data_IF_977459693034
#
_entry.id   IF_977459693034
#
_cell.length_a   1.000
_cell.length_b   1.000
_cell.length_c   1.000
_cell.angle_alpha   90.00
_cell.angle_beta   90.00
_cell.angle_gamma   90.00
#
_symmetry.space_group_name_H-M   'P 1'
#
loop_
_entity.id
_entity.type
_entity.pdbx_description
1 polymer ?
#
# COMPACT_ATOMS: atom_id res chain seq x y z
N UNK A 1 66.19 1.63 -7.52
CA UNK A 1 64.80 2.40 -7.22
C UNK A 1 64.08 2.62 -8.82
N UNK A 2 62.63 2.98 -8.46
CA UNK A 2 62.39 3.89 -9.52
C UNK A 2 61.83 2.86 -10.81
N UNK A 3 60.18 2.23 -10.13
CA UNK A 3 59.17 2.34 -11.51
C UNK A 3 58.17 1.52 -10.95
N UNK A 4 57.35 2.14 -9.97
CA UNK A 4 55.86 1.37 -10.20
C UNK A 4 54.81 2.56 -8.70
N UNK A 5 53.85 3.36 -10.23
CA UNK A 5 53.31 4.07 -9.75
C UNK A 5 52.59 4.76 -10.74
N UNK A 6 51.70 4.08 -11.54
CA UNK A 6 50.98 4.31 -12.72
C UNK A 6 49.51 3.83 -12.45
N UNK A 7 48.01 4.02 -11.64
CA UNK A 7 47.42 3.51 -12.11
C UNK A 7 45.99 3.52 -10.71
N UNK A 8 46.15 4.50 -10.56
CA UNK A 8 44.82 4.70 -9.14
C UNK A 8 43.98 6.40 -9.92
N UNK A 9 43.53 6.86 -10.40
CA UNK A 9 42.38 7.80 -10.72
C UNK A 9 41.57 7.49 -11.68
N UNK A 10 40.45 6.47 -12.34
CA UNK A 10 39.95 6.75 -13.06
C UNK A 10 38.74 5.80 -12.63
N UNK A 11 38.62 5.35 -11.36
CA UNK A 11 37.71 4.95 -10.73
C UNK A 11 36.70 5.42 -9.79
N UNK A 12 37.18 6.80 -9.61
CA UNK A 12 36.35 7.70 -8.45
C UNK A 12 35.26 8.71 -8.85
N UNK A 13 35.70 9.19 -10.18
CA UNK A 13 34.62 9.74 -10.90
C UNK A 13 34.04 9.00 -12.26
N UNK A 14 34.06 7.65 -12.23
CA UNK A 14 33.19 7.41 -13.26
C UNK A 14 32.10 6.32 -12.10
N UNK A 15 32.20 6.40 -10.70
CA UNK A 15 31.00 5.60 -10.08
C UNK A 15 30.28 6.89 -10.01
N UNK A 16 30.63 7.80 -9.09
CA UNK A 16 30.03 9.56 -9.31
C UNK A 16 29.03 9.90 -10.60
N UNK A 17 29.37 9.89 -11.89
CA UNK A 17 29.04 10.21 -12.38
C UNK A 17 27.83 9.16 -12.68
N UNK A 18 27.94 7.68 -12.91
CA UNK A 18 27.37 6.71 -12.91
C UNK A 18 25.98 6.79 -11.82
N UNK A 19 26.33 7.04 -10.85
CA UNK A 19 25.53 6.91 -9.48
C UNK A 19 24.17 8.37 -9.88
N UNK A 20 24.70 9.80 -10.57
CA UNK A 20 24.49 10.54 -10.56
C UNK A 20 23.10 10.53 -11.82
N UNK A 21 23.40 9.93 -13.03
CA UNK A 21 22.40 9.10 -14.38
C UNK A 21 21.72 8.78 -13.55
N UNK A 22 22.01 7.41 -12.55
CA UNK A 22 20.87 6.72 -12.46
C UNK A 22 19.82 7.24 -11.19
N UNK A 23 20.00 8.06 -10.43
CA UNK A 23 19.34 8.73 -9.53
C UNK A 23 18.24 10.25 -10.62
N UNK A 24 19.02 10.94 -11.50
CA UNK A 24 17.83 11.57 -12.59
C UNK A 24 16.86 10.16 -13.40
N UNK A 25 17.38 9.68 -13.75
CA UNK A 25 16.71 9.00 -14.41
C UNK A 25 15.36 8.41 -13.67
N UNK A 26 15.74 7.71 -11.95
CA UNK A 26 14.43 7.48 -11.01
C UNK A 26 13.69 7.99 -11.00
N UNK A 27 14.19 9.88 -11.01
CA UNK A 27 13.37 11.14 -10.47
C UNK A 27 12.41 11.54 -11.67
N UNK A 28 12.97 11.36 -12.39
CA UNK A 28 12.12 11.02 -14.36
C UNK A 28 11.55 10.55 -14.66
N UNK A 29 11.33 9.28 -14.22
CA UNK A 29 10.30 8.55 -14.43
C UNK A 29 8.80 8.31 -13.17
N UNK A 30 9.59 8.14 -11.80
CA UNK A 30 7.98 9.08 -11.16
C UNK A 30 7.90 10.11 -11.11
N UNK A 31 8.54 11.21 -11.83
CA UNK A 31 8.15 12.65 -12.41
C UNK A 31 7.09 12.14 -13.10
N UNK A 32 7.10 11.62 -14.47
CA UNK A 32 6.47 10.87 -15.02
C UNK A 32 4.99 10.53 -14.78
N UNK A 33 5.00 8.99 -13.68
CA UNK A 33 4.03 8.45 -12.85
C UNK A 33 3.27 9.04 -12.64
N UNK A 34 3.49 10.55 -11.92
CA UNK A 34 3.16 11.36 -10.73
C UNK A 34 2.17 12.34 -11.85
N UNK A 35 3.13 12.61 -13.07
CA UNK A 35 2.01 13.53 -14.06
C UNK A 35 0.85 13.09 -14.43
N UNK A 36 0.93 11.15 -14.92
CA UNK A 36 -0.15 10.60 -15.33
C UNK A 36 -0.94 10.19 -14.44
N UNK A 37 -1.05 9.60 -13.30
CA UNK A 37 -2.10 9.37 -12.48
C UNK A 37 -2.00 10.51 -11.33
N UNK A 38 -3.63 10.46 -11.52
CA UNK A 38 -3.99 11.31 -10.10
C UNK A 38 -4.40 11.13 -9.22
N UNK A 39 -4.21 9.21 -8.93
CA UNK A 39 -4.36 9.02 -7.90
C UNK A 39 -3.13 9.34 -6.90
N UNK A 40 -1.81 9.50 -7.59
CA UNK A 40 -0.62 9.33 -6.96
C UNK A 40 -0.19 10.67 -6.37
N UNK A 41 0.49 11.36 -5.41
CA UNK A 41 0.57 12.75 -4.99
C UNK A 41 1.07 13.39 -6.51
N UNK A 42 0.37 15.03 -6.10
CA UNK A 42 1.11 16.17 -6.68
C UNK A 42 2.87 15.97 -7.03
N UNK A 43 3.25 16.13 -8.12
CA UNK A 43 4.04 15.30 -8.45
C UNK A 43 5.21 17.15 -7.88
N UNK A 44 6.76 16.91 -6.89
CA UNK A 44 7.16 18.01 -7.13
C UNK A 44 7.97 18.41 -8.01
N UNK A 45 8.84 19.34 -8.00
CA UNK A 45 9.74 19.92 -9.62
C UNK A 45 10.55 18.93 -9.40
N UNK A 46 11.50 18.57 -10.51
CA UNK A 46 12.18 17.62 -10.58
C UNK A 46 13.77 17.32 -10.02
N UNK A 47 13.67 18.62 -9.88
CA UNK A 47 15.10 18.78 -8.77
C UNK A 47 15.15 18.99 -7.17
N UNK A 48 13.71 18.99 -7.16
CA UNK A 48 13.10 18.22 -5.68
C UNK A 48 12.98 17.09 -5.35
N UNK A 49 13.01 16.26 -6.43
CA UNK A 49 12.86 14.45 -6.67
C UNK A 49 14.17 14.41 -6.81
N UNK A 50 15.13 14.55 -7.82
CA UNK A 50 16.50 14.21 -7.46
C UNK A 50 16.74 14.74 -6.00
N UNK A 51 16.75 15.97 -5.25
CA UNK A 51 17.35 15.81 -4.26
C UNK A 51 16.79 14.85 -2.93
N UNK A 52 15.48 14.18 -2.72
CA UNK A 52 14.73 13.95 -2.45
C UNK A 52 15.22 12.12 -2.57
N UNK A 53 15.71 11.66 -3.73
CA UNK A 53 16.36 10.44 -3.89
C UNK A 53 17.76 10.24 -3.32
N UNK A 54 18.25 11.39 -3.51
CA UNK A 54 19.61 11.55 -2.88
C UNK A 54 19.44 11.03 -1.08
N UNK A 55 18.75 12.00 -0.71
CA UNK A 55 18.56 11.85 0.46
C UNK A 55 17.74 10.36 1.12
N UNK A 56 16.78 9.78 0.19
CA UNK A 56 15.99 8.60 0.75
C UNK A 56 15.85 7.90 -0.21
N UNK A 57 16.49 7.20 -0.54
CA UNK A 57 16.53 5.90 -1.69
C UNK A 57 14.75 5.64 -1.37
N UNK A 58 13.94 5.67 -2.28
CA UNK A 58 12.48 4.34 -2.30
C UNK A 58 12.78 3.25 -2.32
N UNK A 59 11.87 2.45 -2.59
CA UNK A 59 12.08 1.01 -3.03
C UNK A 59 11.93 0.86 -4.47
N UNK A 60 12.82 0.49 -5.24
CA UNK A 60 12.60 0.61 -6.69
C UNK A 60 12.70 -0.70 -7.04
N UNK A 61 11.99 -1.40 -8.11
CA UNK A 61 12.23 -2.36 -8.37
C UNK A 61 12.53 -2.20 -10.29
N UNK A 62 13.54 -2.90 -10.80
CA UNK A 62 14.66 -3.35 -12.27
C UNK A 62 14.58 -3.91 -12.85
N UNK A 63 14.54 -3.91 -13.86
CA UNK A 63 14.95 -5.12 -15.23
C UNK A 63 15.65 -3.91 -15.86
N UNK A 64 16.56 -5.09 -17.03
CA UNK A 64 17.27 -4.94 -18.10
C UNK A 64 16.39 -3.96 -19.31
N UNK A 65 14.60 -3.58 -19.05
CA UNK A 65 13.77 -2.80 -19.68
C UNK A 65 13.77 -1.21 -19.08
N UNK A 66 14.27 -1.18 -18.19
CA UNK A 66 14.03 0.13 -17.14
C UNK A 66 13.70 -0.18 -15.87
N UNK A 67 12.74 0.47 -15.30
CA UNK A 67 12.39 0.81 -14.14
C UNK A 67 10.77 0.36 -13.99
N UNK A 68 10.24 -0.73 -13.55
CA UNK A 68 9.53 -1.36 -13.15
C UNK A 68 8.39 -0.55 -12.46
N UNK A 69 8.76 -0.66 -10.87
CA UNK A 69 7.85 -0.35 -10.24
C UNK A 69 8.74 0.93 -8.70
N UNK A 70 7.64 1.73 -8.13
CA UNK A 70 8.30 2.25 -6.98
C UNK A 70 7.84 2.19 -6.38
N UNK A 71 8.11 2.32 -4.79
CA UNK A 71 7.31 1.81 -3.23
C UNK A 71 8.11 3.01 -1.76
N UNK A 72 7.05 3.84 -1.07
CA UNK A 72 8.11 4.82 -0.61
C UNK A 72 6.87 4.45 0.77
N UNK A 73 8.36 4.59 1.68
CA UNK A 73 7.67 4.44 3.19
C UNK A 73 7.68 6.30 4.06
N UNK A 74 6.57 6.18 4.48
CA UNK A 74 6.65 7.95 4.97
C UNK A 74 6.06 7.71 6.41
N UNK A 75 7.50 8.19 7.48
CA UNK A 75 6.33 8.58 8.70
C UNK A 75 5.50 9.26 9.18
N UNK A 76 4.55 9.27 9.69
CA UNK A 76 3.49 10.07 10.28
C UNK A 76 3.59 9.98 11.70
N UNK A 77 4.56 10.75 12.48
CA UNK A 77 4.50 10.64 13.76
C UNK A 77 4.73 9.22 14.20
N UNK A 78 3.96 8.28 15.13
CA UNK A 78 4.23 7.04 15.39
C UNK A 78 3.43 5.60 14.25
N UNK A 79 3.36 6.49 13.58
CA UNK A 79 2.52 5.39 12.08
C UNK A 79 3.87 5.72 10.90
N UNK A 80 4.16 4.74 10.17
CA UNK A 80 4.66 4.51 8.78
C UNK A 80 3.50 4.13 8.11
N UNK A 81 2.93 4.96 6.88
CA UNK A 81 2.41 5.07 5.29
C UNK A 81 3.01 4.11 4.57
N UNK A 82 2.50 3.57 3.95
CA UNK A 82 3.14 3.09 2.70
C UNK A 82 2.63 4.26 1.59
N UNK A 83 3.43 5.14 1.22
CA UNK A 83 2.72 6.25 1.04
C UNK A 83 2.75 6.46 -0.73
N UNK A 84 3.13 6.00 -1.23
CA UNK A 84 3.35 5.74 -2.91
C UNK A 84 3.56 4.05 -3.63
N UNK A 85 3.12 3.62 -4.13
CA UNK A 85 3.25 2.16 -4.56
C UNK A 85 2.68 2.70 -6.22
N UNK A 86 3.84 2.62 -7.21
CA UNK A 86 3.76 2.60 -8.81
C UNK A 86 4.08 1.53 -8.83
N UNK A 87 3.43 0.69 -9.73
CA UNK A 87 3.95 -0.40 -10.63
C UNK A 87 3.69 0.90 -12.47
N UNK A 88 4.72 0.47 -13.17
CA UNK A 88 4.60 1.02 -14.45
C UNK A 88 3.85 0.30 -15.44
N UNK A 89 2.43 0.75 -16.31
CA UNK A 89 1.54 0.32 -16.84
C UNK A 89 2.05 -0.82 -17.70
N UNK A 90 3.23 -0.83 -18.46
CA UNK A 90 3.92 -2.22 -19.43
C UNK A 90 3.76 -3.23 -18.65
N UNK A 91 4.38 -3.15 -17.51
CA UNK A 91 4.62 -4.47 -16.10
C UNK A 91 3.66 -4.43 -15.33
N UNK A 92 1.96 -4.25 -15.51
CA UNK A 92 1.24 -4.75 -14.70
C UNK A 92 0.69 -6.04 -15.08
N UNK A 93 0.14 -6.85 -13.75
CA UNK A 93 -0.32 -8.16 -14.04
C UNK A 93 0.80 -9.06 -13.77
N UNK A 94 2.55 -8.96 -13.81
CA UNK A 94 2.88 -9.73 -13.30
C UNK A 94 3.43 -10.19 -12.22
N UNK A 95 2.69 -9.05 -11.36
CA UNK A 95 2.76 -9.86 -9.92
C UNK A 95 4.07 -8.51 -9.08
N UNK A 96 4.79 -7.39 -9.85
CA UNK A 96 5.62 -6.54 -9.36
C UNK A 96 4.96 -5.77 -7.83
N UNK A 97 3.56 -5.59 -8.19
CA UNK A 97 2.92 -4.99 -6.61
C UNK A 97 3.20 -5.58 -5.36
N UNK A 98 3.20 -6.92 -5.56
CA UNK A 98 3.59 -8.20 -4.19
C UNK A 98 4.62 -7.83 -4.04
N UNK A 99 6.08 -7.99 -4.89
CA UNK A 99 6.97 -7.83 -4.76
C UNK A 99 7.46 -6.13 -4.03
N UNK A 100 6.63 -4.83 -4.55
CA UNK A 100 7.41 -4.01 -4.08
C UNK A 100 6.62 -4.07 -2.46
N UNK A 101 5.57 -4.78 -2.29
CA UNK A 101 5.01 -4.70 -0.50
C UNK A 101 5.90 -5.30 0.31
N UNK A 102 6.20 -6.41 -0.67
CA UNK A 102 7.16 -7.26 0.08
C UNK A 102 8.64 -6.54 0.94
N UNK A 103 9.09 -6.21 -0.39
CA UNK A 103 10.16 -4.87 0.02
C UNK A 103 9.88 -3.89 0.71
N UNK A 104 8.48 -3.13 0.75
CA UNK A 104 8.75 -2.30 1.61
C UNK A 104 8.38 -2.53 3.17
N UNK A 105 7.57 -3.90 3.13
CA UNK A 105 7.56 -4.76 4.74
C UNK A 105 8.65 -5.14 5.31
N UNK A 106 9.66 -5.50 4.97
CA UNK A 106 11.03 -5.58 5.07
C UNK A 106 11.55 -4.49 5.79
N UNK A 107 11.80 -3.15 4.45
CA UNK A 107 12.14 -2.57 4.93
C UNK A 107 11.63 -1.84 6.40
N UNK A 108 10.24 -1.59 6.60
CA UNK A 108 9.25 -1.65 7.68
C UNK A 108 9.97 -1.94 9.43
N UNK A 109 10.20 -3.29 8.91
CA UNK A 109 10.69 -4.27 9.67
C UNK A 109 11.89 -4.09 10.36
N UNK A 110 12.92 -3.46 9.56
CA UNK A 110 14.31 -3.28 9.75
C UNK A 110 15.11 -2.16 9.72
N UNK A 111 14.69 -1.39 9.01
CA UNK A 111 15.11 -0.05 9.29
C UNK A 111 14.82 1.06 10.55
N UNK A 112 15.87 1.22 11.34
CA UNK A 112 15.62 2.07 12.59
C UNK A 112 15.22 3.46 12.10
N UNK A 113 15.60 4.04 11.19
CA UNK A 113 15.62 5.33 10.46
C UNK A 113 14.11 5.68 10.42
N UNK A 114 13.69 4.71 10.01
CA UNK A 114 12.22 4.88 9.86
C UNK A 114 11.07 4.87 11.04
N UNK A 115 11.87 4.15 11.91
CA UNK A 115 10.79 4.49 13.37
C UNK A 115 11.77 5.50 14.07
N UNK A 116 12.37 6.02 13.18
CA UNK A 116 12.79 7.55 14.17
C UNK A 116 14.02 7.23 14.81
N UNK A 117 14.67 6.30 14.76
CA UNK A 117 15.74 5.46 16.09
C UNK A 117 17.01 6.16 15.34
N UNK A 118 18.02 5.92 16.07
CA UNK A 118 19.68 6.17 15.52
C UNK A 118 19.82 4.99 14.66
N UNK A 119 20.73 4.85 13.58
CA UNK A 119 21.21 3.58 13.21
C UNK A 119 21.80 2.15 13.89
N UNK A 120 22.67 2.51 15.18
CA UNK A 120 23.05 1.61 15.91
C UNK A 120 22.24 1.29 16.50
N UNK A 121 21.00 1.80 16.95
CA UNK A 121 20.19 1.19 17.81
C UNK A 121 19.20 0.27 17.45
N UNK A 122 19.37 -1.37 17.68
CA UNK A 122 18.49 -2.64 17.49
C UNK A 122 16.83 -1.99 17.52
N UNK A 123 16.33 -2.18 16.50
CA UNK A 123 14.57 -2.34 16.42
C UNK A 123 14.08 -3.36 17.74
N UNK A 124 14.56 -3.13 18.76
CA UNK A 124 14.52 -4.31 19.67
C UNK A 124 12.66 -4.68 19.94
N UNK A 125 12.34 -5.45 19.01
CA UNK A 125 10.94 -5.93 19.24
C UNK A 125 9.87 -6.35 20.59
N UNK A 126 10.84 -6.89 21.55
CA UNK A 126 10.60 -6.82 23.31
C UNK A 126 9.95 -5.37 23.73
N UNK A 127 8.96 -5.44 24.52
CA UNK A 127 9.04 -4.33 25.11
C UNK A 127 8.92 -4.74 26.78
N UNK A 128 9.82 -4.94 27.10
CA UNK A 128 10.39 -4.98 28.80
C UNK A 128 9.57 -5.08 29.70
N UNK A 129 7.76 -4.28 29.43
CA UNK A 129 6.88 -4.26 30.29
C UNK A 129 6.17 -5.50 30.34
N UNK A 130 6.26 -5.84 29.18
CA UNK A 130 4.85 -7.36 29.06
C UNK A 130 5.03 -8.18 27.89
N UNK A 131 5.63 -9.47 29.02
CA UNK A 131 6.32 -10.60 28.10
C UNK A 131 5.45 -10.92 27.13
N UNK A 132 4.29 -10.88 26.74
CA UNK A 132 3.30 -11.56 25.45
C UNK A 132 2.99 -10.27 24.34
N UNK A 133 3.35 -9.37 23.87
CA UNK A 133 2.69 -8.49 22.94
C UNK A 133 4.65 -7.84 22.09
N UNK A 134 5.24 -8.71 21.73
CA UNK A 134 6.17 -7.90 20.20
C UNK A 134 5.59 -6.52 19.65
N UNK A 135 5.24 -5.52 19.98
CA UNK A 135 4.59 -4.63 19.29
C UNK A 135 6.17 -4.16 18.60
N UNK A 136 5.66 -4.34 17.12
CA UNK A 136 6.66 -2.73 16.71
C UNK A 136 6.43 -1.12 16.69
N UNK A 137 7.44 -0.72 16.77
CA UNK A 137 7.26 0.72 17.78
C UNK A 137 5.83 1.52 16.87
N UNK A 138 6.00 1.50 15.35
CA UNK A 138 5.15 2.48 14.53
C UNK A 138 4.47 1.24 13.89
N UNK A 139 2.82 1.24 13.92
CA UNK A 139 2.23 0.50 12.94
C UNK A 139 2.01 1.02 10.99
N UNK A 140 2.42 0.12 10.50
CA UNK A 140 2.17 -0.33 9.56
C UNK A 140 0.97 0.62 8.59
N UNK A 141 0.22 1.36 7.55
CA UNK A 141 -0.69 1.67 7.42
C UNK A 141 -0.82 1.97 5.57
N UNK A 142 -1.60 1.60 4.53
CA UNK A 142 -1.74 1.61 3.46
C UNK A 142 -3.02 2.96 3.23
N UNK A 143 -3.32 3.38 1.88
CA UNK A 143 -4.68 4.41 1.83
C UNK A 143 -4.34 3.37 0.21
N UNK A 144 -5.84 2.85 -0.08
CA UNK A 144 -5.94 2.79 -1.27
C UNK A 144 -7.07 2.87 -2.11
N UNK A 145 -7.66 3.47 -3.13
CA UNK A 145 -8.87 2.95 -3.81
C UNK A 145 -8.90 2.03 -4.76
N UNK A 146 -7.58 1.51 -5.39
CA UNK A 146 -7.42 0.68 -6.66
C UNK A 146 -7.51 -1.08 -6.17
N UNK A 147 -8.34 -1.40 -6.75
CA UNK A 147 -8.86 -3.28 -6.19
C UNK A 147 -7.71 -3.67 -6.32
N UNK A 148 -6.69 -3.95 -7.53
CA UNK A 148 -5.47 -4.28 -7.60
C UNK A 148 -4.28 -4.23 -6.94
N UNK A 149 -4.41 -2.82 -6.24
CA UNK A 149 -3.02 -2.75 -4.91
C UNK A 149 -3.85 -3.64 -3.61
N UNK A 150 -5.36 -2.83 -3.60
CA UNK A 150 -6.03 -3.48 -2.70
C UNK A 150 -5.54 -5.07 -2.49
N UNK A 151 -5.92 -5.53 -3.28
CA UNK A 151 -5.48 -7.18 -2.75
C UNK A 151 -4.35 -7.62 -3.33
N UNK A 152 -3.10 -7.02 -3.22
CA UNK A 152 -1.70 -6.98 -3.44
C UNK A 152 -1.65 -6.79 -1.79
N UNK A 153 -2.49 -5.61 -0.82
CA UNK A 153 -1.92 -5.59 0.41
C UNK A 153 -2.64 -6.60 1.35
N UNK A 154 -4.15 -6.81 0.93
CA UNK A 154 -4.59 -8.24 1.31
C UNK A 154 -3.94 -9.50 1.34
N UNK A 155 -3.30 -9.90 0.32
CA UNK A 155 -2.36 -10.86 0.27
C UNK A 155 -1.18 -10.41 0.93
N UNK A 156 -0.69 -9.68 1.33
CA UNK A 156 0.32 -8.83 2.70
C UNK A 156 0.21 -8.98 3.62
N UNK A 157 -0.96 -9.24 3.88
CA UNK A 157 -1.64 -9.49 5.33
C UNK A 157 -2.22 -8.32 6.14
N UNK A 158 -2.58 -7.06 5.60
CA UNK A 158 -3.31 -5.87 5.79
C UNK A 158 -4.42 -6.38 5.44
N UNK A 159 -5.18 -6.20 7.05
CA UNK A 159 -6.90 -6.24 7.08
C UNK A 159 -7.07 -4.66 6.93
N UNK A 160 -8.40 -4.27 6.29
CA UNK A 160 -9.26 -3.68 5.65
C UNK A 160 -9.85 -2.76 7.35
N UNK A 161 -9.89 -1.62 7.28
CA UNK A 161 -10.36 -1.12 8.73
C UNK A 161 -11.60 -0.71 8.54
N UNK A 162 -12.22 -1.14 9.72
CA UNK A 162 -13.48 -1.18 10.11
C UNK A 162 -14.36 -0.09 10.25
N UNK A 163 -15.02 0.70 9.69
CA UNK A 163 -15.38 2.06 10.32
C UNK A 163 -16.26 2.03 11.87
N UNK A 164 -15.79 2.59 12.49
CA UNK A 164 -16.05 2.87 13.97
C UNK A 164 -16.66 4.42 14.11
N UNK A 165 -17.33 4.53 15.39
CA UNK A 165 -18.05 5.74 15.47
C UNK A 165 -16.90 6.20 16.53
N UNK A 166 -16.43 7.48 16.64
CA UNK A 166 -16.36 8.39 18.15
C UNK A 166 -16.64 9.21 17.82
N UNK A 167 -15.87 9.36 19.71
CA UNK A 167 -16.39 10.79 20.05
C UNK A 167 -15.52 12.41 19.23
N UNK A 168 -15.25 12.06 18.75
CA UNK A 168 -14.48 13.26 18.02
C UNK A 168 -14.81 13.68 16.53
N UNK A 169 -16.00 12.35 16.20
CA UNK A 169 -16.59 12.79 15.02
C UNK A 169 -18.63 13.13 15.58
N UNK A 170 -18.48 13.37 17.08
CA UNK A 170 -19.63 13.70 17.68
C UNK A 170 -20.86 12.78 17.21
N UNK A 171 -20.21 11.18 16.90
CA UNK A 171 -20.72 9.82 16.62
C UNK A 171 -22.09 9.93 15.95
N UNK A 172 -22.00 10.98 15.13
CA UNK A 172 -22.52 11.24 13.74
C UNK A 172 -21.55 10.40 12.05
N UNK A 173 -20.53 10.21 12.03
CA UNK A 173 -19.74 9.78 11.50
C UNK A 173 -19.40 8.42 11.50
N UNK A 174 -19.50 7.30 11.08
CA UNK A 174 -18.52 6.29 10.88
C UNK A 174 -17.28 6.40 9.75
N UNK A 175 -16.35 6.26 10.71
CA UNK A 175 -14.98 6.60 9.57
C UNK A 175 -13.86 5.25 10.21
N UNK A 176 -13.06 5.00 8.64
CA UNK A 176 -12.09 4.02 9.23
C UNK A 176 -10.97 4.63 9.93
N UNK A 177 -11.07 5.71 10.13
CA UNK A 177 -9.55 6.36 10.79
C UNK A 177 -9.92 6.19 11.80
N UNK A 178 -10.65 6.40 12.77
CA UNK A 178 -11.37 5.68 13.87
C UNK A 178 -10.65 4.62 14.82
N UNK A 179 -10.32 3.64 13.52
CA UNK A 179 -9.30 2.50 14.23
C UNK A 179 -8.00 2.53 14.37
N UNK A 180 -7.64 4.01 14.35
CA UNK A 180 -6.64 4.53 14.87
C UNK A 180 -6.09 5.11 16.16
N UNK A 181 -5.22 5.51 16.60
CA UNK A 181 -5.04 5.90 17.98
C UNK A 181 -4.54 6.89 17.89
N UNK A 182 -5.83 8.30 18.58
CA UNK A 182 -6.00 8.91 18.64
C UNK A 182 -4.78 10.05 18.53
N UNK A 183 -3.74 10.35 18.82
CA UNK A 183 -2.57 11.04 18.77
C UNK A 183 -1.92 10.84 17.44
N UNK A 184 -1.75 9.45 16.79
CA UNK A 184 -0.96 9.64 15.20
C UNK A 184 -2.22 9.89 14.23
N UNK A 185 -3.52 10.13 15.06
CA UNK A 185 -4.70 10.35 13.65
C UNK A 185 -4.80 12.18 13.88
N UNK A 186 -3.96 12.55 14.70
CA UNK A 186 -3.91 14.22 14.64
C UNK A 186 -2.65 14.30 13.67
N UNK A 187 -1.46 13.87 13.56
CA UNK A 187 -0.48 14.17 12.46
C UNK A 187 -0.60 13.65 10.95
N UNK A 188 -1.26 12.74 11.27
CA UNK A 188 -2.26 12.17 9.77
C UNK A 188 -3.33 12.83 9.30
N UNK A 189 -3.95 13.60 9.96
CA UNK A 189 -4.82 14.50 9.57
C UNK A 189 -3.94 15.80 9.44
N UNK A 190 -3.16 16.27 10.04
CA UNK A 190 -2.37 17.85 9.90
C UNK A 190 -1.58 17.36 8.90
N UNK A 191 -0.50 16.63 8.18
CA UNK A 191 -0.50 15.93 7.04
C UNK A 191 -1.10 16.10 5.96
N UNK A 192 -2.16 15.45 5.87
CA UNK A 192 -3.10 15.34 4.91
C UNK A 192 -3.89 17.11 4.77
N UNK A 193 -3.91 17.62 5.51
CA UNK A 193 -4.72 18.82 5.44
C UNK A 193 -3.51 19.80 4.57
N UNK A 194 -1.93 20.32 5.15
CA UNK A 194 -0.87 20.72 4.57
C UNK A 194 -1.30 19.84 3.25
N UNK A 195 -0.91 19.11 2.81
CA UNK A 195 -1.45 18.60 1.34
C UNK A 195 -2.49 19.32 0.45
N UNK A 196 -3.31 19.26 1.34
CA UNK A 196 -4.67 19.85 0.53
C UNK A 196 -4.39 21.32 -0.13
N UNK A 197 -4.01 21.76 1.16
CA UNK A 197 -3.34 23.52 1.00
C UNK A 197 -2.29 23.30 -0.28
N UNK A 198 -1.38 23.04 -0.08
CA UNK A 198 -0.49 22.98 -1.63
C UNK A 198 -0.85 22.30 -2.50
N UNK A 199 -2.31 21.67 -3.14
CA UNK A 199 -2.79 20.69 -4.11
C UNK A 199 -4.01 22.42 -4.33
N UNK A 200 -4.42 23.15 -3.52
CA UNK A 200 -4.50 24.60 -3.84
C UNK A 200 -4.67 25.40 -4.93
N UNK A 201 -3.29 25.11 -4.83
CA UNK A 201 -1.80 25.93 -5.49
C UNK A 201 -2.33 25.71 -6.72
N UNK A 202 -2.49 24.90 -7.11
CA UNK A 202 -3.11 23.73 -8.89
C UNK A 202 -1.55 23.50 -8.86
N UNK A 203 -1.68 22.57 -10.50
CA UNK A 203 -0.45 21.67 -11.00
C UNK A 203 -0.32 22.32 -12.49
N UNK A 204 0.83 22.87 -12.73
CA UNK A 204 1.42 22.50 -14.08
C UNK A 204 0.22 21.42 -15.07
N UNK A 205 -0.43 22.04 -16.45
CA UNK A 205 -1.64 21.62 -17.01
C UNK A 205 -0.79 21.21 -18.30
N UNK A 206 -0.65 19.78 -18.80
CA UNK A 206 0.01 19.58 -19.90
C UNK A 206 -0.31 20.54 -21.41
N UNK A 207 0.87 20.88 -21.72
CA UNK A 207 0.19 21.68 -22.97
C UNK A 207 -0.89 21.52 -23.79
N UNK A 208 -1.25 20.41 -24.14
CA UNK A 208 -2.06 19.86 -24.93
C UNK A 208 -3.52 19.65 -24.98
N UNK A 209 -3.65 19.99 -23.60
CA UNK A 209 -5.50 20.02 -23.08
C UNK A 209 -5.69 21.75 -22.15
N UNK A 210 -4.85 22.85 -22.53
CA UNK A 210 -5.55 24.00 -22.19
C UNK A 210 -6.43 24.68 -22.21
N UNK A 211 -7.47 24.38 -21.99
CA UNK A 211 -8.83 24.94 -21.97
C UNK A 211 -8.62 26.59 -22.28
N UNK A 212 -9.52 27.38 -23.31
CA UNK A 212 -9.74 28.39 -23.46
C UNK A 212 -10.71 29.38 -21.60
N UNK A 213 -10.38 30.27 -21.24
CA UNK A 213 -11.16 30.91 -20.20
C UNK A 213 -11.14 30.48 -18.84
N UNK A 214 -10.49 31.52 -17.72
CA UNK A 214 -9.74 32.05 -16.33
C UNK A 214 -10.00 30.75 -15.10
N UNK A 215 -11.66 30.55 -14.95
CA UNK A 215 -12.36 29.63 -14.68
C UNK A 215 -12.08 28.19 -14.91
N UNK A 216 -12.44 28.22 -16.31
CA UNK A 216 -11.89 26.43 -16.57
C UNK A 216 -10.06 26.23 -16.23
N UNK A 217 -9.20 27.42 -16.50
CA UNK A 217 -7.56 27.19 -16.06
C UNK A 217 -7.55 26.74 -14.76
N UNK A 218 -8.23 27.63 -13.88
CA UNK A 218 -8.16 27.13 -12.53
C UNK A 218 -8.93 26.44 -11.72
N UNK A 219 -9.55 25.18 -12.00
CA UNK A 219 -10.40 24.32 -12.12
C UNK A 219 -9.01 23.34 -12.92
N UNK A 220 -8.57 23.11 -14.16
CA UNK A 220 -7.98 22.47 -14.86
C UNK A 220 -6.56 22.08 -13.78
N UNK A 221 -5.93 23.29 -13.59
CA UNK A 221 -4.79 23.32 -12.51
C UNK A 221 -5.48 22.52 -10.82
N UNK A 222 -6.12 22.59 -10.78
CA UNK A 222 -6.59 21.71 -9.56
C UNK A 222 -7.50 20.14 -9.79
N UNK A 223 -7.26 19.70 -11.12
CA UNK A 223 -7.80 18.44 -11.52
C UNK A 223 -7.56 17.35 -10.42
N UNK A 224 -6.30 17.14 -10.10
CA UNK A 224 -5.97 16.35 -8.76
C UNK A 224 -6.41 16.23 -7.71
N UNK A 225 -7.03 17.21 -7.06
CA UNK A 225 -7.70 17.73 -5.68
C UNK A 225 -9.10 17.68 -6.33
N UNK A 226 -9.89 17.88 -7.60
CA UNK A 226 -10.67 17.42 -7.37
C UNK A 226 -11.39 16.10 -7.78
N UNK A 227 -10.53 15.09 -8.18
CA UNK A 227 -10.38 13.87 -8.42
C UNK A 227 -10.33 13.22 -7.13
N UNK A 228 -9.13 13.37 -6.23
CA UNK A 228 -9.46 12.74 -4.53
C UNK A 228 -10.71 13.26 -4.09
N UNK A 229 -10.91 14.32 -3.69
CA UNK A 229 -12.51 15.07 -3.46
C UNK A 229 -13.92 14.14 -3.96
N UNK A 230 -13.86 13.95 -5.21
CA UNK A 230 -14.76 13.03 -5.59
C UNK A 230 -14.39 11.56 -5.19
N UNK A 231 -13.41 10.84 -5.10
CA UNK A 231 -13.44 9.68 -4.79
C UNK A 231 -13.05 9.40 -3.78
N UNK A 232 -13.43 10.30 -2.58
CA UNK A 232 -13.01 10.29 -1.10
C UNK A 232 -13.25 8.89 -0.45
N UNK A 233 -14.43 8.38 -0.80
CA UNK A 233 -15.71 7.49 -0.43
C UNK A 233 -14.75 6.18 -0.48
N UNK A 234 -14.05 6.47 -1.94
CA UNK A 234 -13.64 5.09 -2.43
C UNK A 234 -12.05 4.42 -1.84
N UNK A 235 -11.40 5.73 -1.41
CA UNK A 235 -10.31 5.29 -0.68
C UNK A 235 -10.43 4.21 0.29
N UNK A 236 -9.91 2.85 0.60
CA UNK A 236 -9.71 2.52 2.21
C UNK A 236 -8.52 2.37 2.65
N UNK A 237 -8.79 2.83 4.22
CA UNK A 237 -7.26 2.31 5.16
C UNK A 237 -7.14 0.62 5.06
N UNK A 238 -5.72 0.46 4.85
CA UNK A 238 -5.66 -0.92 4.93
C UNK A 238 -4.17 -0.59 6.45
N UNK A 239 -4.47 -1.27 7.26
CA UNK A 239 -3.93 -2.07 8.29
C UNK A 239 -2.98 -2.81 8.39
N UNK A 240 -1.72 -3.17 8.73
CA UNK A 240 -0.93 -4.15 8.77
C UNK A 240 -1.68 -4.79 10.56
N UNK A 241 -1.57 -5.81 10.13
CA UNK A 241 -2.16 -7.20 11.27
C UNK A 241 -0.93 -7.06 11.92
N UNK A 242 -1.23 -7.60 13.52
CA UNK A 242 -0.44 -7.82 14.41
C UNK A 242 0.49 -9.46 14.10
N UNK A 243 -0.73 -10.62 13.76
CA UNK A 243 0.05 -11.70 13.51
C UNK A 243 0.62 -11.56 12.20
N UNK A 244 0.88 -10.65 11.28
CA UNK A 244 1.79 -10.85 10.19
C UNK A 244 2.76 -9.67 10.42
N UNK A 245 3.07 -9.40 11.78
CA UNK A 245 4.12 -8.54 12.47
C UNK A 245 5.10 -9.92 12.70
N UNK A 246 4.64 -10.93 13.36
CA UNK A 246 5.10 -11.86 13.85
C UNK A 246 6.06 -13.28 12.48
N UNK A 247 4.95 -13.18 11.59
CA UNK A 247 5.24 -14.19 10.95
C UNK A 247 6.02 -14.12 10.02
N UNK A 248 7.41 -14.94 9.06
CA UNK A 248 8.14 -14.29 8.32
C UNK A 248 6.98 -14.78 7.06
N UNK A 249 7.03 -13.85 6.03
CA UNK A 249 6.36 -13.62 5.24
C UNK A 249 6.68 -14.78 4.18
N UNK A 250 5.71 -15.87 4.25
CA UNK A 250 5.89 -16.99 3.24
C UNK A 250 6.34 -16.23 1.80
N UNK A 251 7.33 -16.62 0.84
CA UNK A 251 7.84 -15.90 0.28
C UNK A 251 7.28 -16.77 -0.78
N UNK A 252 5.65 -16.36 -0.96
CA UNK A 252 4.60 -16.50 -1.93
C UNK A 252 5.24 -15.63 -3.71
N UNK A 253 5.58 -16.05 -4.08
CA UNK A 253 5.79 -15.79 -5.91
C UNK A 253 7.39 -14.95 -6.26
N UNK A 254 8.57 -16.48 -5.54
CA UNK A 254 9.66 -16.18 -5.54
C UNK A 254 9.12 -17.25 -6.79
N UNK A 255 9.90 -17.33 -8.44
CA UNK A 255 10.13 -17.23 -9.94
C UNK A 255 9.04 -18.93 -9.76
N UNK A 256 9.37 -19.81 -8.96
CA UNK A 256 9.25 -21.33 -9.42
C UNK A 256 8.22 -22.38 -8.52
N UNK A 257 7.12 -21.25 -7.80
CA UNK A 257 6.34 -21.44 -6.67
C UNK A 257 4.71 -21.15 -6.90
N UNK A 258 3.90 -22.65 -6.97
CA UNK A 258 2.71 -22.42 -7.39
C UNK A 258 1.43 -21.44 -6.57
N UNK A 259 0.71 -21.03 -6.95
CA UNK A 259 -0.28 -19.71 -6.84
C UNK A 259 -1.60 -20.32 -5.83
N UNK A 260 -1.10 -20.01 -4.63
CA UNK A 260 -2.07 -20.36 -3.40
C UNK A 260 -3.41 -19.22 -3.64
N UNK A 261 -4.49 -19.70 -4.29
CA UNK A 261 -5.73 -18.82 -4.30
C UNK A 261 -6.40 -18.80 -2.90
N UNK A 262 -6.76 -17.83 -2.09
CA UNK A 262 -7.59 -17.57 -1.31
C UNK A 262 -8.99 -17.99 -1.29
N UNK A 263 -9.36 -18.44 -2.95
CA UNK A 263 -10.61 -19.29 -3.19
C UNK A 263 -10.48 -20.64 -2.67
N UNK A 264 -9.58 -21.27 -2.33
CA UNK A 264 -9.16 -22.68 -2.24
C UNK A 264 -9.28 -22.97 -0.58
N UNK A 265 -9.49 -21.97 0.13
CA UNK A 265 -9.92 -21.62 1.78
C UNK A 265 -11.21 -21.55 1.86
N UNK A 266 -12.22 -21.65 0.47
CA UNK A 266 -13.53 -21.70 1.18
C UNK A 266 -13.75 -23.09 0.90
N UNK A 267 -12.78 -23.76 1.59
CA UNK A 267 -13.60 -25.01 1.77
C UNK A 267 -15.55 -24.71 2.53
N UNK A 268 -15.84 -25.26 1.52
CA UNK A 268 -17.86 -24.89 1.93
C UNK A 268 -17.68 -25.76 3.39
N UNK A 269 -18.26 -24.77 3.95
CA UNK A 269 -18.88 -25.76 5.21
C UNK A 269 -20.10 -26.54 4.42
N UNK A 270 -19.83 -27.64 3.94
CA UNK A 270 -20.36 -28.47 3.66
C UNK A 270 -19.50 -29.49 5.33
N UNK A 271 -20.80 -29.81 6.14
CA UNK A 271 -20.50 -30.82 7.50
C UNK A 271 -19.64 -31.87 7.18
N UNK A 272 -18.50 -31.91 7.37
CA UNK A 272 -17.74 -32.96 7.41
C UNK A 272 -17.96 -33.54 9.23
N UNK A 273 -19.37 -33.98 9.26
CA UNK A 273 -19.56 -35.04 10.11
C UNK A 273 -19.37 -36.77 9.01
N UNK A 274 -18.59 -37.27 8.85
CA UNK A 274 -18.27 -38.99 8.93
C UNK A 274 -19.12 -39.83 9.61
N UNK A 275 -20.30 -39.23 9.31
CA UNK A 275 -21.56 -40.49 9.93
C UNK A 275 -21.21 -41.62 8.68
N UNK A 276 -20.76 -42.80 8.74
CA UNK A 276 -21.45 -43.99 7.85
C UNK A 276 -23.15 -43.75 7.46
N UNK A 277 -23.28 -43.08 6.45
CA UNK A 277 -24.37 -43.58 6.34
C UNK A 277 -25.12 -44.89 5.70
N UNK A 278 -25.84 -45.72 6.17
CA UNK A 278 -26.04 -46.78 5.37
C UNK A 278 -27.11 -46.43 4.53
N UNK A 279 -26.82 -47.80 3.17
CA UNK A 279 -27.52 -47.33 2.06
C UNK A 279 -29.07 -47.51 1.98
N UNK A 280 -29.55 -47.82 3.22
CA UNK A 280 -30.98 -47.48 3.40
C UNK A 280 -31.25 -46.30 3.41
N UNK A 281 -30.88 -45.16 3.95
CA UNK A 281 -31.00 -43.82 4.46
C UNK A 281 -31.45 -42.68 2.89
N UNK A 282 -30.50 -43.52 1.85
CA UNK A 282 -30.61 -42.83 0.63
C UNK A 282 -31.56 -43.05 -0.28
N UNK A 283 -32.46 -44.12 0.41
CA UNK A 283 -33.37 -44.78 -0.76
C UNK A 283 -34.79 -43.48 0.20
N UNK A 284 -34.78 -43.40 1.32
CA UNK A 284 -35.88 -42.20 1.95
C UNK A 284 -35.15 -40.75 1.04
N UNK A 285 -34.21 -40.53 0.66
CA UNK A 285 -34.42 -38.93 0.09
C UNK A 285 -34.98 -39.05 -1.33
N UNK A 286 -35.06 -39.99 -1.89
CA UNK A 286 -35.34 -40.37 -3.65
C UNK A 286 -37.10 -40.64 -3.98
N UNK A 287 -37.92 -41.01 -2.62
CA UNK A 287 -39.18 -41.58 -2.35
C UNK A 287 -39.62 -40.31 -2.31
N UNK A 288 -39.76 -38.88 -2.10
CA UNK A 288 -40.54 -37.94 -2.54
C UNK A 288 -41.56 -37.74 -1.25
N UNK A 289 -41.20 -37.57 0.06
CA UNK A 289 -42.39 -37.89 0.73
C UNK A 289 -43.38 -36.45 0.49
N UNK A 290 -44.38 -36.59 0.35
CA UNK A 290 -45.69 -36.11 0.03
C UNK A 290 -45.76 -35.34 1.61
N UNK A 291 -45.27 -34.22 1.54
CA UNK A 291 -45.22 -33.39 2.41
C UNK A 291 -46.55 -32.40 2.48
N UNK A 292 -47.52 -32.97 3.12
CA UNK A 292 -49.24 -31.96 2.83
C UNK A 292 -48.68 -30.46 4.06
N UNK A 293 -48.12 -29.50 2.98
CA UNK A 293 -48.24 -28.10 3.26
C UNK A 293 -49.62 -28.09 3.97
N UNK A 294 -50.04 -27.68 5.30
CA UNK A 294 -51.56 -27.05 5.48
C UNK A 294 -51.54 -25.82 4.92
N UNK A 295 -52.50 -26.08 4.22
CA UNK A 295 -53.31 -25.02 3.35
C UNK A 295 -53.69 -23.59 4.89
N UNK A 296 -53.43 -22.66 4.43
CA UNK A 296 -53.94 -21.35 5.30
C UNK A 296 -54.72 -20.43 4.56
N UNK A 297 -55.94 -20.70 4.73
CA UNK A 297 -57.19 -19.92 4.02
C UNK A 297 -56.78 -18.48 4.98
N UNK A 298 -56.66 -17.35 3.82
CA UNK A 298 -56.13 -16.02 4.43
C UNK A 298 -58.02 -15.06 4.42
N UNK A 299 -58.60 -15.96 4.21
CA UNK A 299 -60.31 -15.36 4.07
C UNK A 299 -60.67 -14.98 4.88
N UNK A 300 -60.34 -14.56 6.39
CA UNK A 300 -61.14 -14.31 7.56
C UNK A 300 -60.35 -12.45 8.00
#
# INVERSE_FOLDING_TARGET
MSSLHCLLTNGFIGGIVLSVYVVEEEARWLFKMQLENLDLRKPKNLKKLIAQFNQNSGILIRNNRGILGYANLQRLGRIIELHTVVVDPEFRGEGHSHKLIYSAWERWKQDPILHGKSFESKINFIDESNENELALPCQLIAFTRNAALASSLTSAGFKIAIPKRKWWSLWLIKTQLAQLKTGPLFYLFWNRFLIFIKMLIGEEVPKNNVKSGFFKRVLQKRRRLMHQLSNLSEYKLFIMSTEMQNKEWPRKGGPNEEYYHPLEEINVATFSKEKQIEPEEIAEWDSGETEKIPYVDLSK
#
